data_IF_639029005665
#
_entry.id   IF_639029005665
#
_cell.length_a   1.000
_cell.length_b   1.000
_cell.length_c   1.000
_cell.angle_alpha   90.00
_cell.angle_beta   90.00
_cell.angle_gamma   90.00
#
_symmetry.space_group_name_H-M   'P 1'
#
loop_
_entity.id
_entity.type
_entity.pdbx_description
1 polymer ?
#
# COMPACT_ATOMS: atom_id res chain seq x y z
N UNK A 1 20.27 41.30 -7.25
CA UNK A 1 20.31 40.59 -8.50
C UNK A 1 20.98 39.44 -8.19
N UNK A 2 19.87 38.14 -8.27
CA UNK A 2 20.15 36.66 -8.79
C UNK A 2 19.62 36.42 -10.07
N UNK A 3 20.33 36.43 -10.90
CA UNK A 3 20.61 36.40 -12.11
C UNK A 3 21.09 34.74 -12.27
N UNK A 4 20.05 33.89 -12.51
CA UNK A 4 19.71 32.50 -13.28
C UNK A 4 21.40 32.14 -13.31
N UNK A 5 21.42 31.44 -12.35
CA UNK A 5 22.22 29.81 -11.99
C UNK A 5 21.34 29.09 -13.13
N UNK A 6 22.22 28.73 -14.11
CA UNK A 6 21.46 27.66 -14.96
C UNK A 6 21.45 26.16 -13.82
N UNK A 7 20.09 25.63 -13.59
CA UNK A 7 19.86 24.56 -13.35
C UNK A 7 20.93 23.41 -13.81
N UNK A 8 21.81 22.97 -13.16
CA UNK A 8 22.86 21.78 -13.29
C UNK A 8 21.87 21.17 -13.47
N UNK A 9 21.21 20.29 -14.62
CA UNK A 9 20.52 18.98 -14.89
C UNK A 9 21.21 18.25 -14.08
N UNK A 10 21.22 17.30 -12.86
CA UNK A 10 21.80 16.48 -12.16
C UNK A 10 20.33 15.01 -12.37
N UNK A 11 21.28 14.23 -12.88
CA UNK A 11 20.34 13.10 -12.89
C UNK A 11 20.99 12.38 -11.43
N UNK A 12 19.32 11.87 -10.91
CA UNK A 12 19.25 11.59 -9.50
C UNK A 12 19.12 9.69 -10.14
N UNK A 13 19.89 8.67 -10.03
CA UNK A 13 19.01 7.20 -10.75
C UNK A 13 18.48 6.98 -9.84
N UNK A 14 17.17 6.03 -10.17
CA UNK A 14 16.02 5.58 -9.15
C UNK A 14 16.84 4.35 -9.12
N UNK A 15 16.37 3.17 -8.68
CA UNK A 15 16.69 1.58 -8.32
C UNK A 15 15.44 1.38 -8.32
N UNK A 16 15.21 0.48 -8.98
CA UNK A 16 14.37 -0.58 -8.53
C UNK A 16 12.25 0.40 -8.56
N UNK A 17 12.29 1.31 -9.16
CA UNK A 17 11.35 2.31 -9.23
C UNK A 17 11.24 2.51 -10.73
N UNK A 18 9.85 1.99 -10.97
CA UNK A 18 9.43 2.55 -12.83
C UNK A 18 8.67 3.69 -12.95
N UNK A 19 8.21 4.18 -14.15
CA UNK A 19 8.12 5.26 -14.41
C UNK A 19 6.91 5.57 -13.74
N UNK A 20 5.66 4.76 -13.78
CA UNK A 20 4.44 4.28 -13.48
C UNK A 20 4.64 4.61 -11.41
N UNK A 21 4.99 3.83 -11.12
CA UNK A 21 5.48 4.05 -9.56
C UNK A 21 5.74 5.40 -9.46
N UNK A 22 7.43 5.65 -9.83
CA UNK A 22 7.59 7.57 -9.81
C UNK A 22 6.22 8.23 -9.96
N UNK A 23 5.69 8.56 -11.10
CA UNK A 23 4.57 9.41 -11.61
C UNK A 23 3.35 9.19 -10.41
N UNK A 24 3.03 8.47 -9.64
CA UNK A 24 2.06 8.36 -8.56
C UNK A 24 3.37 8.79 -7.04
N UNK A 25 3.80 8.63 -7.32
CA UNK A 25 5.22 9.36 -6.03
C UNK A 25 4.86 10.60 -6.50
N UNK A 26 5.54 11.29 -7.47
CA UNK A 26 5.41 13.08 -7.87
C UNK A 26 3.50 13.36 -7.80
N UNK A 27 2.89 13.03 -8.35
CA UNK A 27 1.24 12.91 -8.03
C UNK A 27 0.91 13.31 -6.42
N UNK A 28 1.34 12.54 -5.79
CA UNK A 28 1.23 12.75 -4.17
C UNK A 28 2.13 14.08 -4.04
N UNK A 29 3.39 14.20 -4.12
CA UNK A 29 4.01 15.25 -3.81
C UNK A 29 3.46 16.56 -4.08
N UNK A 30 3.54 16.66 -5.38
CA UNK A 30 2.62 17.45 -5.48
C UNK A 30 1.63 18.40 -5.26
N UNK A 31 0.70 17.28 -4.88
CA UNK A 31 -0.83 17.49 -4.45
C UNK A 31 -0.54 17.95 -3.01
N UNK A 32 0.49 17.67 -2.46
CA UNK A 32 0.79 18.13 -0.74
C UNK A 32 1.36 19.05 -0.44
N UNK A 33 2.25 19.35 -2.20
CA UNK A 33 2.88 21.05 -1.53
C UNK A 33 1.80 21.82 -1.76
N UNK A 34 1.02 21.87 -2.96
CA UNK A 34 0.27 22.28 -3.71
C UNK A 34 -0.74 22.43 -2.39
N UNK A 35 -1.27 21.81 -1.28
CA UNK A 35 -2.13 21.91 -0.26
C UNK A 35 -1.37 22.88 1.10
N UNK A 36 -0.01 22.43 1.08
CA UNK A 36 1.08 23.62 1.90
C UNK A 36 0.69 23.36 3.28
N UNK A 37 0.16 23.82 4.17
CA UNK A 37 0.01 23.26 5.23
C UNK A 37 -1.88 22.71 5.83
N UNK A 38 -2.99 23.20 4.47
CA UNK A 38 -4.22 22.62 4.64
C UNK A 38 -4.17 21.22 4.94
N UNK A 39 -4.50 21.03 6.09
CA UNK A 39 -4.22 19.17 6.27
C UNK A 39 -5.79 18.81 5.79
N UNK A 40 -6.95 19.27 5.66
CA UNK A 40 -8.24 19.07 5.07
C UNK A 40 -7.97 18.44 3.74
N UNK A 41 -7.27 19.45 3.31
CA UNK A 41 -7.47 19.08 1.99
C UNK A 41 -6.42 18.18 1.59
N UNK A 42 -5.06 17.65 2.20
CA UNK A 42 -4.49 16.61 2.60
C UNK A 42 -5.16 15.20 2.27
N UNK A 43 -5.99 15.51 3.40
CA UNK A 43 -6.90 13.88 3.82
C UNK A 43 -7.68 13.58 2.53
N UNK A 44 -8.38 15.01 2.24
CA UNK A 44 -8.92 14.83 0.62
C UNK A 44 -8.41 13.65 -0.71
N UNK A 45 -7.16 14.61 -0.38
CA UNK A 45 -6.37 14.13 -2.06
C UNK A 45 -5.62 12.93 -1.56
N UNK A 46 -5.52 12.30 -0.35
CA UNK A 46 -5.21 10.80 0.20
C UNK A 46 -6.39 9.96 -0.07
N UNK A 47 -7.17 10.27 0.55
CA UNK A 47 -8.77 9.90 -0.02
C UNK A 47 -8.99 9.25 -1.49
N UNK A 48 -8.56 10.04 -2.46
CA UNK A 48 -8.73 10.08 -3.65
C UNK A 48 -7.02 9.60 -4.37
N UNK A 49 -6.71 9.30 -3.54
CA UNK A 49 -4.60 8.73 -4.41
C UNK A 49 -4.88 7.31 -4.82
N UNK A 50 -4.63 6.63 -5.17
CA UNK A 50 -4.72 5.06 -6.38
C UNK A 50 -6.31 4.62 -5.62
N UNK A 51 -7.31 5.25 -6.36
CA UNK A 51 -8.80 5.56 -5.85
C UNK A 51 -8.98 4.15 -6.00
N UNK A 52 -10.08 3.45 -5.46
CA UNK A 52 -11.09 2.07 -5.80
C UNK A 52 -10.35 0.95 -5.11
N UNK A 53 -10.40 -0.13 -5.05
CA UNK A 53 -9.23 -1.26 -4.66
C UNK A 53 -8.18 -1.46 -5.77
N UNK A 54 -6.67 -0.85 -5.50
CA UNK A 54 -5.63 -1.08 -6.72
C UNK A 54 -4.90 -2.16 -6.30
N UNK A 55 -3.96 -2.82 -6.96
CA UNK A 55 -3.69 -3.72 -7.65
C UNK A 55 -2.59 -4.03 -5.95
N UNK A 56 -2.51 -4.87 -5.61
CA UNK A 56 -1.60 -4.94 -4.38
C UNK A 56 0.14 -4.73 -4.90
N UNK A 57 0.33 -5.34 -6.12
CA UNK A 57 1.54 -5.14 -6.77
C UNK A 57 2.24 -4.02 -6.97
N UNK A 58 1.14 -2.89 -7.04
CA UNK A 58 1.25 -1.46 -7.35
C UNK A 58 1.61 -0.64 -5.90
N UNK A 59 0.80 -1.27 -5.16
CA UNK A 59 1.33 -0.96 -3.44
C UNK A 59 2.37 -1.03 -3.32
N UNK A 60 2.40 -2.53 -3.11
CA UNK A 60 4.21 -2.72 -2.77
C UNK A 60 5.36 -1.39 -3.71
N UNK A 61 4.77 -1.48 -5.01
CA UNK A 61 5.85 -0.78 -6.03
C UNK A 61 5.86 0.50 -4.96
N UNK A 62 4.53 1.31 -4.88
CA UNK A 62 4.82 2.92 -3.95
C UNK A 62 5.64 2.70 -2.72
N UNK A 63 5.47 1.53 -1.76
CA UNK A 63 5.99 1.26 -0.76
C UNK A 63 7.63 1.11 -0.73
N UNK A 64 7.96 0.43 -1.64
CA UNK A 64 9.35 0.69 -1.86
C UNK A 64 9.93 1.98 -1.87
N UNK A 65 9.08 2.67 -3.46
CA UNK A 65 9.18 4.07 -3.78
C UNK A 65 9.53 5.14 -2.48
N UNK A 66 8.51 4.79 -1.82
CA UNK A 66 8.32 5.60 -0.24
C UNK A 66 9.30 5.63 0.74
N UNK A 67 9.45 4.26 0.63
CA UNK A 67 10.90 4.12 1.60
C UNK A 67 12.45 4.21 0.95
N UNK A 68 12.47 4.22 -0.40
CA UNK A 68 13.58 4.90 -0.80
C UNK A 68 13.92 5.96 -0.99
N UNK A 69 12.87 7.04 -0.62
CA UNK A 69 12.73 8.28 -0.94
C UNK A 69 12.38 8.71 0.00
N UNK A 70 12.44 8.07 1.32
CA UNK A 70 11.78 8.90 2.61
C UNK A 70 10.57 9.85 2.82
N UNK A 71 9.78 9.39 2.15
CA UNK A 71 8.44 10.06 2.15
C UNK A 71 7.42 9.47 3.09
N UNK A 72 7.74 9.55 4.67
CA UNK A 72 6.82 9.37 5.46
C UNK A 72 5.29 9.46 5.21
N UNK A 73 4.60 10.24 5.01
CA UNK A 73 3.46 10.77 4.25
C UNK A 73 2.38 9.47 3.59
N UNK A 74 3.66 9.41 2.81
CA UNK A 74 3.38 9.02 1.35
C UNK A 74 3.37 6.78 1.91
N UNK A 75 4.66 6.30 2.43
CA UNK A 75 4.31 5.13 3.41
C UNK A 75 3.08 5.07 4.45
N UNK A 76 2.97 5.93 5.42
CA UNK A 76 1.83 5.67 5.94
C UNK A 76 0.33 5.63 5.25
N UNK A 77 -0.01 6.35 4.56
CA UNK A 77 -1.06 6.43 3.55
C UNK A 77 -1.01 4.79 2.99
N UNK A 78 -0.28 4.95 2.31
CA UNK A 78 0.06 3.36 1.46
C UNK A 78 0.31 1.71 2.34
N UNK A 79 0.57 2.16 3.59
CA UNK A 79 0.17 1.04 4.39
C UNK A 79 -1.04 1.25 5.10
N UNK A 80 -1.53 2.00 4.84
CA UNK A 80 -2.87 1.86 5.33
C UNK A 80 -3.88 1.39 4.29
N UNK A 81 -3.36 1.87 3.25
CA UNK A 81 -4.28 1.21 2.14
C UNK A 81 -4.07 -0.23 2.01
N UNK A 82 -2.92 -1.05 2.37
CA UNK A 82 -2.58 -2.30 2.69
C UNK A 82 -3.48 -2.82 3.63
N UNK A 83 -3.65 -2.15 4.83
CA UNK A 83 -4.18 -2.86 5.80
C UNK A 83 -5.50 -2.82 6.11
N UNK A 84 -6.03 -1.94 4.54
CA UNK A 84 -7.93 -1.71 4.57
C UNK A 84 -8.10 -3.49 3.51
N UNK A 85 -7.23 -3.84 2.62
CA UNK A 85 -7.00 -4.63 2.10
C UNK A 85 -7.14 -5.98 2.32
N UNK A 86 -6.51 -5.97 3.57
CA UNK A 86 -6.16 -7.28 4.44
C UNK A 86 -7.49 -7.63 5.37
N UNK A 87 -7.91 -6.21 6.14
CA UNK A 87 -8.87 -6.10 7.07
C UNK A 87 -10.31 -7.21 6.79
N UNK A 88 -10.20 -8.04 7.59
CA UNK A 88 -11.43 -9.58 7.73
C UNK A 88 -11.18 -10.05 6.25
N UNK A 89 -9.93 -10.22 5.91
CA UNK A 89 -9.81 -11.65 5.33
C UNK A 89 -9.46 -12.61 5.62
N UNK A 90 -9.54 -13.99 5.16
CA UNK A 90 -9.50 -15.31 5.99
C UNK A 90 -7.49 -15.72 6.05
N UNK A 91 -7.21 -16.21 6.63
CA UNK A 91 -5.72 -16.59 6.59
C UNK A 91 -5.81 -17.15 4.92
N UNK A 92 -6.54 -17.83 4.76
CA UNK A 92 -6.15 -18.53 3.29
C UNK A 92 -6.27 -17.79 2.37
N UNK A 93 -7.41 -16.29 1.94
CA UNK A 93 -7.31 -15.77 1.62
C UNK A 93 -5.65 -14.75 1.71
N UNK A 94 -5.31 -14.43 2.68
CA UNK A 94 -3.65 -13.93 3.11
C UNK A 94 -2.86 -14.48 2.07
N UNK A 95 -2.78 -15.85 2.49
CA UNK A 95 -1.84 -16.95 2.22
C UNK A 95 -1.77 -16.87 0.23
N UNK A 96 -3.02 -16.55 -0.39
CA UNK A 96 -3.18 -16.63 -1.73
C UNK A 96 -2.58 -15.03 -2.09
N UNK A 97 -3.09 -14.45 -1.59
CA UNK A 97 -2.40 -13.04 -2.07
C UNK A 97 -1.49 -12.58 -2.14
N UNK A 98 -0.38 -13.10 -1.04
CA UNK A 98 1.19 -12.98 -0.93
C UNK A 98 1.79 -14.18 -1.64
N UNK A 99 1.12 -14.82 -1.93
CA UNK A 99 1.88 -16.13 -2.48
C UNK A 99 2.87 -16.84 -1.27
N UNK A 100 1.75 -17.06 -0.28
CA UNK A 100 2.53 -18.38 0.66
C UNK A 100 2.23 -19.02 0.92
N UNK A 101 2.69 -20.05 1.11
CA UNK A 101 2.95 -21.54 1.02
C UNK A 101 2.18 -21.66 2.84
N UNK A 102 1.61 -22.93 3.05
CA UNK A 102 0.97 -22.65 4.16
C UNK A 102 1.99 -24.24 4.47
N UNK A 103 3.00 -24.01 5.88
CA UNK A 103 3.94 -24.99 6.45
C UNK A 103 3.53 -25.20 7.50
N UNK A 104 2.09 -25.29 8.19
CA UNK A 104 1.68 -25.64 9.48
C UNK A 104 0.78 -27.26 9.09
N UNK A 105 1.02 -28.23 9.96
CA UNK A 105 0.88 -29.16 10.08
C UNK A 105 -0.90 -29.33 10.32
N UNK A 106 -2.15 -30.42 9.95
CA UNK A 106 -3.50 -29.99 10.16
C UNK A 106 -3.69 -29.92 12.19
N UNK A 107 -2.65 -30.41 12.66
CA UNK A 107 -2.93 -30.50 13.78
C UNK A 107 -2.44 -28.95 14.76
N UNK A 108 -1.53 -28.36 13.89
CA UNK A 108 -1.66 -26.86 14.40
C UNK A 108 -1.73 -26.02 14.19
N UNK A 109 -3.02 -26.22 13.02
CA UNK A 109 -3.76 -25.90 12.64
C UNK A 109 -5.41 -25.73 13.69
N UNK A 110 -5.45 -27.08 13.80
CA UNK A 110 -6.47 -27.04 14.86
C UNK A 110 -6.46 -26.12 16.21
N UNK A 111 -4.80 -26.56 16.78
CA UNK A 111 -4.55 -25.57 18.16
C UNK A 111 -4.44 -24.20 17.86
N UNK A 112 -3.82 -24.08 16.95
CA UNK A 112 -4.35 -22.00 16.44
C UNK A 112 -5.50 -21.89 16.82
N UNK A 113 -6.53 -22.67 15.69
CA UNK A 113 -7.95 -22.28 15.64
C UNK A 113 -8.58 -22.57 17.04
N UNK A 114 -8.31 -23.23 17.79
CA UNK A 114 -9.00 -23.44 18.70
C UNK A 114 -8.55 -22.41 20.11
N UNK A 115 -7.20 -22.16 20.06
CA UNK A 115 -6.65 -20.91 20.70
C UNK A 115 -6.72 -19.27 20.30
N UNK A 116 -7.28 -19.22 19.32
CA UNK A 116 -7.32 -17.85 18.83
C UNK A 116 -8.82 -17.46 17.58
N UNK A 117 -9.93 -18.50 18.34
CA UNK A 117 -11.62 -18.51 17.73
C UNK A 117 -11.60 -16.98 17.29
N UNK A 118 -11.73 -15.96 17.88
CA UNK A 118 -11.78 -14.54 17.58
C UNK A 118 -11.37 -13.98 15.87
N UNK A 119 -9.97 -15.01 15.81
CA UNK A 119 -9.51 -14.28 14.49
C UNK A 119 -9.93 -14.54 13.34
N UNK A 120 -10.96 -15.42 13.49
CA UNK A 120 -12.20 -16.29 12.44
C UNK A 120 -13.39 -15.88 12.45
N UNK A 121 -13.68 -14.67 13.31
CA UNK A 121 -15.01 -14.50 13.48
C UNK A 121 -15.38 -13.21 13.14
N UNK A 122 -16.07 -12.87 11.57
CA UNK A 122 -16.22 -11.43 11.19
C UNK A 122 -15.24 -11.19 9.47
N UNK A 123 -15.09 -12.76 9.14
CA UNK A 123 -14.61 -12.83 8.38
C UNK A 123 -15.01 -12.53 6.48
N UNK A 124 -14.68 -11.97 5.74
CA UNK A 124 -15.38 -12.15 4.59
C UNK A 124 -15.27 -13.40 3.71
N UNK A 125 -16.44 -13.74 3.01
CA UNK A 125 -16.18 -14.73 2.18
C UNK A 125 -15.07 -14.43 1.20
N UNK A 126 -14.75 -15.71 1.09
CA UNK A 126 -13.85 -15.49 -0.45
C UNK A 126 -14.38 -15.66 -1.50
N UNK A 127 -13.71 -14.91 -2.29
CA UNK A 127 -14.53 -14.80 -3.94
C UNK A 127 -15.04 -16.05 -4.49
N UNK A 128 -14.31 -17.17 -3.99
CA UNK A 128 -14.36 -18.47 -5.08
C UNK A 128 -15.50 -19.04 -4.23
N UNK A 129 -16.29 -18.42 -3.53
CA UNK A 129 -17.40 -18.91 -2.26
C UNK A 129 -18.98 -18.13 -2.89
N UNK A 130 -18.72 -17.36 -3.74
CA UNK A 130 -19.69 -16.45 -4.15
C UNK A 130 -20.46 -16.80 -5.99
N UNK A 131 -20.08 -18.24 -6.34
CA UNK A 131 -20.50 -18.44 -7.59
C UNK A 131 -21.58 -19.48 -7.08
N UNK A 132 -22.92 -19.14 -7.51
CA UNK A 132 -24.30 -19.77 -7.44
C UNK A 132 -24.51 -20.29 -8.97
#
# INVERSE_FOLDING_TARGET
MLKDMPAEETEIPLQDVDGETLHNVVTYLNAHAAAGDNENEKKRFDGEFLPGKPEMGVLFDVVLAANNLKIEGLMDLVSGKIADRIKNKSVEWVRREFDFENDLTAEEVSEMMDQTPWAFEGVDPDEEQLVD
#
